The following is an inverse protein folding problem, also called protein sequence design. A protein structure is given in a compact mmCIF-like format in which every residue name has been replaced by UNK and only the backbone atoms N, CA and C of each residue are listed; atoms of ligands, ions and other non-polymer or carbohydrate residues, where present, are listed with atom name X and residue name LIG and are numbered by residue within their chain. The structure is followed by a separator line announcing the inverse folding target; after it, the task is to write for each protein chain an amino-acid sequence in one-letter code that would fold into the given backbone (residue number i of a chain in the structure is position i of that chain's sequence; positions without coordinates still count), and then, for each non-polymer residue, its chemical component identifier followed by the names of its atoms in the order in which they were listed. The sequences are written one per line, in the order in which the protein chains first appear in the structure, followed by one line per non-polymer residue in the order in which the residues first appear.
data_IF_989425157502
#
_entry.id   IF_989425157502
#
_cell.length_a   1.000
_cell.length_b   1.000
_cell.length_c   1.000
_cell.angle_alpha   90.00
_cell.angle_beta   90.00
_cell.angle_gamma   90.00
#
_symmetry.space_group_name_H-M   'P 1'
#
loop_
_entity.id
_entity.type
_entity.pdbx_description
1 polymer ?
#
# COMPACT_ATOMS: atom_id res chain seq x y z
N UNK A 1 -30.13 -6.70 17.05
CA UNK A 1 -29.57 -7.58 16.73
C UNK A 1 -28.98 -7.51 15.51
N UNK A 2 -27.04 -7.15 16.11
CA UNK A 2 -26.01 -6.66 15.52
C UNK A 2 -25.65 -7.53 14.15
N UNK A 3 -26.38 -7.69 12.84
CA UNK A 3 -26.04 -7.96 12.01
C UNK A 3 -24.66 -8.64 11.45
N UNK A 4 -24.04 -9.28 12.06
CA UNK A 4 -22.29 -9.27 12.16
C UNK A 4 -21.93 -9.55 10.41
N UNK A 5 -20.50 -8.76 9.95
CA UNK A 5 -19.84 -8.25 8.94
C UNK A 5 -20.01 -9.81 8.31
N UNK A 6 -20.28 -9.83 6.99
CA UNK A 6 -19.82 -11.16 6.34
C UNK A 6 -18.73 -11.58 6.24
N UNK A 7 -18.45 -12.96 6.61
CA UNK A 7 -16.59 -13.41 7.00
C UNK A 7 -15.89 -12.76 5.99
N UNK A 8 -16.18 -12.85 4.76
CA UNK A 8 -15.17 -12.18 3.43
C UNK A 8 -14.71 -10.55 3.55
N UNK A 9 -15.79 -9.97 4.47
CA UNK A 9 -15.81 -8.70 4.42
C UNK A 9 -14.31 -8.53 5.75
N UNK A 10 -14.47 -9.03 6.91
CA UNK A 10 -13.56 -9.34 8.12
C UNK A 10 -12.49 -9.65 7.55
N UNK A 11 -12.02 -11.03 6.68
CA UNK A 11 -11.20 -11.51 6.32
C UNK A 11 -10.38 -10.30 5.62
N UNK A 12 -10.67 -9.79 4.61
CA UNK A 12 -10.44 -8.42 3.74
C UNK A 12 -10.04 -7.45 4.84
N UNK A 13 -10.48 -7.28 5.40
CA UNK A 13 -10.00 -5.79 6.62
C UNK A 13 -8.66 -6.58 7.61
N UNK A 14 -9.04 -7.76 7.90
CA UNK A 14 -7.70 -8.19 8.93
C UNK A 14 -6.52 -8.42 7.89
N UNK A 15 -6.72 -9.13 6.93
CA UNK A 15 -6.11 -8.61 6.37
C UNK A 15 -4.81 -7.61 5.59
N UNK A 16 -5.79 -6.73 5.75
CA UNK A 16 -5.21 -5.51 4.98
C UNK A 16 -4.50 -4.71 6.18
N UNK A 17 -5.12 -5.05 7.79
CA UNK A 17 -4.33 -4.48 8.57
C UNK A 17 -3.29 -5.03 8.88
N UNK A 18 -3.28 -6.56 8.64
CA UNK A 18 -2.05 -7.14 8.90
C UNK A 18 -0.83 -6.83 7.94
N UNK A 19 -1.06 -6.04 6.47
CA UNK A 19 -0.13 -6.12 5.68
C UNK A 19 0.16 -4.28 6.46
N UNK A 20 -0.74 -3.42 6.31
CA UNK A 20 0.00 -2.53 6.54
C UNK A 20 0.63 -2.39 7.84
N UNK A 21 0.44 -2.59 9.05
CA UNK A 21 1.45 -3.44 10.03
C UNK A 21 2.70 -4.11 9.97
N UNK A 22 2.64 -4.83 9.24
CA UNK A 22 3.89 -5.50 8.56
C UNK A 22 4.99 -4.45 7.43
N UNK A 23 3.80 -3.75 6.75
CA UNK A 23 4.97 -2.77 6.06
C UNK A 23 5.04 -1.47 6.86
N UNK A 24 4.68 -1.22 7.96
CA UNK A 24 5.22 0.34 8.33
C UNK A 24 6.57 -0.52 9.56
N UNK A 25 6.65 -1.86 9.69
CA UNK A 25 7.08 -1.86 10.86
C UNK A 25 8.73 -2.47 9.48
N UNK A 26 8.34 -2.22 8.14
CA UNK A 26 9.32 -2.82 7.29
C UNK A 26 9.64 -1.72 6.92
N UNK A 27 8.95 -0.69 6.69
CA UNK A 27 9.44 1.02 6.55
C UNK A 27 10.06 1.45 8.04
N UNK A 28 9.86 1.48 9.27
CA UNK A 28 10.31 1.26 10.42
C UNK A 28 11.92 1.38 10.55
N UNK A 29 12.09 -0.32 9.43
CA UNK A 29 13.30 -1.00 9.41
C UNK A 29 14.21 -0.53 8.30
N UNK A 30 13.45 -0.13 7.51
CA UNK A 30 14.20 0.94 6.39
C UNK A 30 14.90 2.16 6.79
N UNK A 31 14.18 2.67 7.21
CA UNK A 31 14.36 4.03 8.36
C UNK A 31 15.73 3.73 8.88
N UNK A 32 15.77 2.97 9.61
CA UNK A 32 16.63 2.65 10.45
C UNK A 32 18.38 2.38 9.83
N UNK A 33 17.85 1.99 8.83
CA UNK A 33 18.72 1.77 7.57
C UNK A 33 19.09 2.78 6.73
N UNK A 34 18.65 3.98 6.79
CA UNK A 34 18.81 5.50 5.81
C UNK A 34 19.52 6.70 6.61
N UNK A 35 19.21 6.23 8.14
CA UNK A 35 19.50 7.64 8.87
C UNK A 35 21.58 7.92 8.59
N UNK A 36 21.63 6.74 7.67
CA UNK A 36 23.31 6.90 7.68
C UNK A 36 23.54 7.75 5.78
N UNK A 37 22.40 7.63 5.30
CA UNK A 37 22.89 7.84 3.76
C UNK A 37 21.66 9.49 3.33
N UNK A 38 23.13 10.16 3.37
CA UNK A 38 23.03 11.82 2.90
C UNK A 38 23.13 11.47 0.88
N UNK A 39 22.56 10.78 0.51
CA UNK A 39 22.78 10.44 -0.82
C UNK A 39 21.84 11.18 -1.44
N UNK A 40 21.48 11.38 -2.54
CA UNK A 40 20.47 11.95 -3.68
C UNK A 40 19.45 11.42 -3.65
N UNK A 41 18.16 11.78 -3.86
CA UNK A 41 16.92 10.87 -4.31
C UNK A 41 16.91 9.32 -5.16
N UNK A 42 17.81 9.50 -6.10
CA UNK A 42 18.50 8.58 -6.89
C UNK A 42 19.07 7.77 -6.68
N UNK A 43 19.77 7.92 -5.54
CA UNK A 43 21.02 6.73 -4.56
C UNK A 43 19.99 6.18 -3.50
N UNK A 44 19.28 6.98 -2.90
CA UNK A 44 18.00 6.39 -1.99
C UNK A 44 17.22 5.34 -3.02
N UNK A 45 16.80 5.69 -4.03
CA UNK A 45 16.18 4.74 -4.61
C UNK A 45 16.44 3.24 -4.88
N UNK A 46 17.83 3.59 -5.37
CA UNK A 46 18.47 2.66 -5.39
C UNK A 46 18.80 1.41 -4.32
N UNK A 47 19.20 2.01 -3.69
CA UNK A 47 19.34 1.60 -2.53
C UNK A 47 18.28 1.00 -1.68
N UNK A 48 16.96 1.47 -1.83
CA UNK A 48 15.70 0.81 -1.29
C UNK A 48 15.47 -0.33 -2.22
N UNK A 49 15.70 -0.45 -3.58
CA UNK A 49 14.84 -1.32 -3.78
C UNK A 49 16.18 -2.73 -4.20
N UNK A 50 16.95 -2.37 -4.07
CA UNK A 50 18.13 -3.00 -3.53
C UNK A 50 17.63 -4.23 -2.12
N UNK A 51 17.08 -3.29 -1.19
CA UNK A 51 16.69 -3.93 0.27
C UNK A 51 15.71 -5.88 -0.26
N UNK A 52 16.43 -6.40 0.60
CA UNK A 52 15.44 -7.83 0.62
C UNK A 52 13.86 -7.17 1.00
N UNK A 53 12.81 -8.12 0.59
CA UNK A 53 11.23 -7.96 0.34
C UNK A 53 10.73 -6.53 -0.12
N UNK A 54 11.47 -5.47 -0.49
CA UNK A 54 11.35 -4.36 -1.14
C UNK A 54 10.14 -4.77 -2.43
N UNK A 55 10.90 -5.85 -3.45
CA UNK A 55 9.31 -6.21 -4.63
C UNK A 55 8.26 -6.54 -4.30
N UNK A 56 8.28 -7.48 -2.61
CA UNK A 56 7.55 -8.27 -2.35
C UNK A 56 6.41 -7.35 -1.42
N UNK A 57 6.83 -6.41 -0.79
CA UNK A 57 5.73 -5.33 -0.41
C UNK A 57 5.31 -4.43 -1.41
N UNK A 58 6.23 -3.93 -2.91
CA UNK A 58 5.69 -3.01 -3.32
C UNK A 58 4.97 -3.91 -4.65
N UNK A 59 4.39 -5.05 -5.00
CA UNK A 59 3.61 -6.12 -5.52
C UNK A 59 2.92 -6.51 -4.29
N UNK A 60 2.41 -6.50 -3.38
CA UNK A 60 1.63 -7.65 -2.32
C UNK A 60 0.84 -5.66 -2.39
N UNK A 61 1.20 -4.67 -1.91
CA UNK A 61 0.76 -3.50 -1.99
C UNK A 61 -0.04 -3.13 -3.42
N UNK A 62 0.07 -3.00 -3.87
CA UNK A 62 -0.71 -3.10 -5.28
C UNK A 62 -1.97 -3.72 -5.19
N UNK A 63 -1.34 -5.61 -4.79
CA UNK A 63 -2.43 -5.86 -4.77
C UNK A 63 -3.92 -5.59 -3.90
N UNK A 64 -3.29 -5.42 -2.59
CA UNK A 64 -4.19 -4.62 -1.49
C UNK A 64 -4.72 -3.94 -1.91
N UNK A 65 -4.09 -2.29 -2.70
CA UNK A 65 -5.06 -0.83 -3.02
C UNK A 65 -5.98 -1.38 -3.95
N UNK A 66 -5.44 -2.70 -4.81
CA UNK A 66 -6.85 -3.06 -5.81
C UNK A 66 -7.97 -4.21 -5.21
N UNK A 67 -7.77 -4.70 -4.17
CA UNK A 67 -8.52 -5.36 -3.78
C UNK A 67 -9.31 -4.16 -2.85
N UNK A 68 -9.20 -3.88 -1.92
CA UNK A 68 -9.89 -2.53 -1.08
C UNK A 68 -10.20 -1.96 -2.07
N UNK A 69 -10.23 -1.57 -3.18
CA UNK A 69 -11.04 -0.75 -4.17
C UNK A 69 -12.51 -1.43 -4.58
N UNK A 70 -11.57 -2.67 -4.93
CA UNK A 70 -13.27 -3.71 -5.55
C UNK A 70 -13.65 -3.97 -4.26
N UNK A 71 -13.17 -4.61 -2.98
CA UNK A 71 -14.14 -4.08 -1.90
C UNK A 71 -15.31 -3.13 -1.45
N UNK A 72 -14.69 -1.46 -1.68
CA UNK A 72 -15.15 -0.60 -1.73
C UNK A 72 -16.08 -0.16 -2.65
N UNK A 73 -16.36 -0.59 -3.77
CA UNK A 73 -16.99 -0.50 -5.14
C UNK A 73 -18.03 -1.63 -4.57
N UNK A 74 -17.85 -3.22 -3.81
CA UNK A 74 -18.71 -4.22 -3.61
C UNK A 74 -19.59 -3.31 -2.60
N UNK A 75 -19.11 -3.03 -1.38
CA UNK A 75 -19.60 -2.16 -0.33
C UNK A 75 -20.84 -1.28 -0.80
N UNK A 76 -20.37 -0.24 -1.49
CA UNK A 76 -20.69 0.48 -2.22
C UNK A 76 -22.35 0.37 -2.84
N UNK A 77 -22.25 -0.44 -3.56
CA UNK A 77 -23.34 -1.41 -4.44
C UNK A 77 -24.33 -1.84 -3.29
N UNK A 78 -24.15 -2.05 -1.94
CA UNK A 78 -24.96 -2.31 -0.76
C UNK A 78 -25.94 -1.25 -0.02
N UNK A 79 -27.28 -1.60 -0.50
CA UNK A 79 -28.30 -0.69 0.68
C UNK A 79 -27.01 -0.42 1.76
N UNK A 80 -27.39 1.11 1.50
CA UNK A 80 -26.87 2.13 2.63
C UNK A 80 -27.77 2.40 3.86
N UNK A 81 -29.01 2.03 3.72
CA UNK A 81 -29.79 1.68 4.82
C UNK A 81 -29.54 0.82 6.40
N UNK A 82 -28.60 -0.11 6.03
CA UNK A 82 -28.65 -0.92 6.53
C UNK A 82 -27.01 -0.33 7.17
N UNK A 83 -27.13 0.08 8.68
CA UNK A 83 -25.72 0.83 9.66
C UNK A 83 -24.91 0.46 9.25
N UNK A 84 -24.78 -1.19 9.23
CA UNK A 84 -23.74 -2.19 9.33
C UNK A 84 -22.30 -1.87 7.66
N UNK A 85 -23.33 -1.48 6.87
CA UNK A 85 -22.66 -1.39 5.13
C UNK A 85 -22.55 -0.05 5.22
N UNK A 86 -22.95 1.04 6.18
CA UNK A 86 -22.31 2.46 5.88
C UNK A 86 -21.18 2.37 6.60
N UNK A 87 -20.63 1.34 7.93
CA UNK A 87 -19.47 1.74 8.77
C UNK A 87 -18.57 0.41 8.04
N UNK A 88 -18.93 -0.88 7.79
CA UNK A 88 -18.03 -0.80 6.58
C UNK A 88 -17.19 -0.43 5.48
N UNK A 89 -18.19 0.36 4.26
CA UNK A 89 -17.58 1.47 3.52
C UNK A 89 -16.64 2.29 4.19
N UNK A 90 -17.03 3.38 5.68
CA UNK A 90 -16.16 4.08 6.52
C UNK A 90 -15.14 3.21 6.57
N UNK A 91 -14.73 2.12 6.71
CA UNK A 91 -13.89 1.72 7.56
C UNK A 91 -12.64 1.23 6.61
N UNK A 92 -13.39 0.73 5.16
CA UNK A 92 -12.48 0.40 3.86
C UNK A 92 -11.95 1.68 3.62
N UNK A 93 -12.46 2.92 3.21
CA UNK A 93 -11.98 3.82 2.49
C UNK A 93 -10.82 4.70 3.80
N UNK A 94 -11.07 4.56 5.23
CA UNK A 94 -9.94 4.92 5.62
C UNK A 94 -8.69 3.94 6.05
N UNK A 95 -9.25 2.64 5.69
CA UNK A 95 -8.20 1.55 5.28
C UNK A 95 -7.33 2.13 4.33
N UNK A 96 -8.08 2.47 2.93
CA UNK A 96 -7.39 2.61 1.99
C UNK A 96 -6.05 3.85 2.25
N UNK A 97 -7.17 5.06 2.93
CA UNK A 97 -5.89 6.03 2.93
C UNK A 97 -4.85 5.83 3.80
N UNK A 98 -4.79 4.77 4.78
CA UNK A 98 -3.53 4.46 5.95
C UNK A 98 -2.71 3.59 4.61
N UNK A 99 -3.06 2.68 3.78
CA UNK A 99 -2.43 1.86 3.13
C UNK A 99 -1.88 2.66 2.38
N UNK A 100 -2.46 3.66 1.16
CA UNK A 100 -1.87 4.71 0.62
C UNK A 100 -0.39 5.70 0.93
N UNK A 101 -1.05 5.76 2.33
CA UNK A 101 -0.02 6.59 3.14
C UNK A 101 1.08 6.01 3.41
N UNK A 102 0.95 5.41 4.15
CA UNK A 102 2.21 3.97 4.38
C UNK A 102 3.15 3.56 3.38
N UNK A 103 2.62 3.09 2.33
CA UNK A 103 2.54 2.78 1.02
C UNK A 103 3.51 3.38 0.14
N UNK A 104 3.23 5.27 -0.02
CA UNK A 104 3.45 6.22 -0.85
C UNK A 104 5.33 6.72 -0.31
N UNK A 105 5.85 6.37 0.89
CA UNK A 105 6.81 6.93 1.27
C UNK A 105 7.90 5.44 2.16
N UNK A 106 8.70 5.31 1.69
CA UNK A 106 9.54 4.86 0.42
C UNK A 106 9.24 4.39 -0.97
N UNK A 107 8.14 3.11 -0.17
CA UNK A 107 8.14 2.33 -1.41
C UNK A 107 7.42 2.48 -3.02
N UNK A 108 6.90 3.82 -2.78
CA UNK A 108 5.94 3.67 -3.77
C UNK A 108 7.43 5.03 -4.53
N UNK A 109 7.45 5.85 -4.39
CA UNK A 109 8.64 6.74 -4.17
C UNK A 109 9.22 6.26 -4.72
N UNK A 110 10.72 5.14 -4.61
CA UNK A 110 11.51 4.10 -5.06
C UNK A 110 11.13 3.96 -6.52
N UNK A 111 9.54 3.44 -6.61
CA UNK A 111 9.43 2.66 -7.75
C UNK A 111 9.41 3.51 -9.02
N UNK A 112 8.77 4.81 -8.51
CA UNK A 112 8.41 5.81 -9.84
C UNK A 112 10.17 6.55 -10.55
N UNK A 113 10.77 6.76 -8.81
CA UNK A 113 12.25 7.18 -9.60
C UNK A 113 12.97 6.74 -10.26
N UNK A 114 12.92 4.73 -10.19
CA UNK A 114 13.54 3.70 -10.77
C UNK A 114 12.78 3.96 -12.15
N UNK A 115 10.97 4.08 -12.51
CA UNK A 115 10.98 3.81 -13.59
C UNK A 115 11.04 5.26 -14.25
N UNK A 116 11.25 6.12 -13.60
CA UNK A 116 11.51 7.71 -14.29
C UNK A 116 13.35 7.72 -15.01
N UNK A 117 14.06 7.01 -14.07
CA UNK A 117 15.33 6.85 -14.93
C UNK A 117 15.45 5.96 -15.77
N UNK A 118 14.78 4.55 -15.96
CA UNK A 118 15.05 3.41 -17.19
C UNK A 118 13.78 4.20 -17.94
N UNK A 119 13.11 4.86 -17.94
CA UNK A 119 12.45 5.55 -19.16
C UNK A 119 13.98 6.60 -20.07
N UNK A 120 14.02 7.46 -18.86
CA UNK A 120 15.74 8.75 -19.87
C UNK A 120 16.63 8.03 -20.30
N UNK A 121 17.09 6.26 -20.07
CA UNK A 121 17.89 5.84 -20.25
C UNK A 121 17.65 4.79 -21.41
N UNK A 122 16.04 4.70 -21.96
CA UNK A 122 15.69 4.19 -22.94
C UNK A 122 15.30 5.04 -24.14
N UNK A 123 15.39 6.60 -23.47
CA UNK A 123 14.87 7.01 -24.95
C UNK A 123 16.28 7.44 -25.18
N UNK A 124 17.67 7.90 -24.41
CA UNK A 124 18.67 8.09 -24.55
C UNK A 124 19.83 7.02 -25.51
N UNK A 125 18.76 6.07 -25.91
CA UNK A 125 19.37 4.81 -26.52
C UNK A 125 18.82 4.71 -27.81
N UNK A 126 17.49 5.32 -28.30
CA UNK A 126 16.89 5.13 -29.73
C UNK A 126 17.15 5.89 -30.40
#
# INVERSE_FOLDING_TARGET
MIRQIPVGEKATVLASLAYIIALAFYKHWLRSQYDVMNGSLIERAFATAGKPWYWFFLLTGFAFIILLVCMGVHLFRKDMDKPGNLVGLILNIVLIVILVTVFWDPIFTTFVVLAFVAGTSAAAMS
#
